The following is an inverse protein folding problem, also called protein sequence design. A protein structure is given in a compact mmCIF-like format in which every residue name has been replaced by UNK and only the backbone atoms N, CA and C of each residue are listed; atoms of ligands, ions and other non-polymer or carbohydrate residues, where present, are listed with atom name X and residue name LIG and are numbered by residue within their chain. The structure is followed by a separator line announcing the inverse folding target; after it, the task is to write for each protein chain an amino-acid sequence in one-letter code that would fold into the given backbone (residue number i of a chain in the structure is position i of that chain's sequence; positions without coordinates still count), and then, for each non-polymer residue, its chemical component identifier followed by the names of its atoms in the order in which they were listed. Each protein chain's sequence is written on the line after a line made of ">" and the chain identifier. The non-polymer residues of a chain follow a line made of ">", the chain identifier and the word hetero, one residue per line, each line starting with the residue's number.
data_IF_523207015250
#
_entry.id   IF_523207015250
#
_cell.length_a   1.000
_cell.length_b   1.000
_cell.length_c   1.000
_cell.angle_alpha   90.00
_cell.angle_beta   90.00
_cell.angle_gamma   90.00
#
_symmetry.space_group_name_H-M   'P 1'
#
loop_
_entity.id
_entity.type
_entity.pdbx_description
1 polymer ?
#
# COMPACT_ATOMS: atom_id res chain seq x y z
N UNK A 1 -7.62 -17.81 -2.71
CA UNK A 1 -7.14 -16.43 -1.40
C UNK A 1 -7.20 -14.93 -2.53
N UNK A 2 -7.55 -13.94 -2.13
CA UNK A 2 -7.81 -12.76 -2.68
C UNK A 2 -6.30 -12.03 -2.39
N UNK A 3 -5.42 -11.52 -3.80
CA UNK A 3 -4.75 -10.84 -4.02
C UNK A 3 -4.68 -9.20 -3.55
N UNK A 4 -4.31 -8.89 -2.94
CA UNK A 4 -4.25 -7.68 -1.79
C UNK A 4 -3.08 -6.54 -1.73
N UNK A 5 -3.08 -5.58 -3.22
CA UNK A 5 -2.15 -4.84 -2.54
C UNK A 5 -2.57 -3.67 -1.99
N UNK A 6 -1.34 -3.47 -0.81
CA UNK A 6 -1.19 -1.73 -0.23
C UNK A 6 -0.19 -1.15 -0.89
N UNK A 7 -0.01 0.05 -1.12
CA UNK A 7 0.42 0.47 -1.58
C UNK A 7 0.84 1.75 -0.56
N UNK A 8 1.80 2.14 -0.14
CA UNK A 8 2.45 2.99 0.53
C UNK A 8 3.06 4.30 0.35
N UNK A 9 4.02 5.20 1.08
CA UNK A 9 5.13 6.32 0.32
C UNK A 9 3.84 7.18 -0.08
N UNK A 10 5.14 7.56 -1.52
CA UNK A 10 4.21 8.38 -2.24
C UNK A 10 4.95 10.21 -2.24
N UNK A 11 4.78 10.61 -3.24
CA UNK A 11 5.20 11.98 -3.30
C UNK A 11 4.46 13.39 -3.07
N UNK A 12 3.60 12.77 -1.59
CA UNK A 12 3.02 13.79 -0.88
C UNK A 12 4.44 14.20 0.40
N UNK A 13 3.32 15.18 1.22
CA UNK A 13 4.23 15.51 2.62
C UNK A 13 3.94 14.36 3.31
N UNK A 14 3.07 13.81 3.33
CA UNK A 14 2.70 12.63 4.02
C UNK A 14 3.36 11.65 3.66
N UNK A 15 4.64 11.01 3.02
CA UNK A 15 5.26 9.94 2.70
C UNK A 15 5.43 9.10 4.09
N UNK A 16 5.79 9.64 4.87
CA UNK A 16 6.66 8.94 5.98
C UNK A 16 5.54 8.69 6.80
N UNK A 17 4.00 9.33 6.46
CA UNK A 17 3.18 8.47 7.86
C UNK A 17 2.18 7.30 6.99
N UNK A 18 2.49 7.57 5.58
CA UNK A 18 1.74 6.49 5.25
C UNK A 18 2.54 5.83 5.05
N UNK A 19 4.19 5.54 5.27
CA UNK A 19 4.74 3.89 5.22
C UNK A 19 4.21 3.12 6.43
N UNK A 20 4.23 3.98 7.85
CA UNK A 20 3.85 3.75 9.37
C UNK A 20 2.78 2.95 8.82
N UNK A 21 1.45 3.90 7.93
CA UNK A 21 0.34 3.36 7.91
C UNK A 21 0.39 2.12 6.94
N UNK A 22 0.73 2.08 5.79
CA UNK A 22 1.06 0.92 5.04
C UNK A 22 1.75 -0.56 5.98
N UNK A 23 2.22 -0.60 6.63
CA UNK A 23 3.44 -1.47 6.91
C UNK A 23 2.15 -1.96 8.54
N UNK A 24 2.07 -1.15 9.01
CA UNK A 24 1.04 -1.28 10.02
C UNK A 24 -0.64 -2.34 9.52
N UNK A 25 -1.03 -1.75 8.63
CA UNK A 25 -1.89 -2.44 7.76
C UNK A 25 -1.93 -3.97 7.12
N UNK A 26 -0.36 -4.15 6.94
CA UNK A 26 0.19 -5.26 5.95
C UNK A 26 0.49 -6.01 7.57
N UNK A 27 0.66 -5.80 8.56
CA UNK A 27 1.00 -6.39 9.95
C UNK A 27 -0.39 -6.80 10.13
N UNK A 28 -1.96 -6.12 10.26
CA UNK A 28 -2.73 -6.40 11.04
C UNK A 28 -3.58 -7.41 9.86
N UNK A 29 -2.97 -7.67 9.14
CA UNK A 29 -4.40 -8.17 7.77
C UNK A 29 -4.35 -9.58 7.60
N UNK A 30 -5.15 -10.41 7.91
CA UNK A 30 -5.39 -11.54 8.20
C UNK A 30 -4.69 -12.58 6.58
N UNK A 31 -3.25 -12.75 6.61
CA UNK A 31 -2.93 -13.67 5.71
C UNK A 31 -2.82 -14.79 5.41
N UNK A 32 -3.95 -15.85 6.06
CA UNK A 32 -4.93 -16.79 5.67
C UNK A 32 -5.87 -16.71 4.69
N UNK A 33 -6.40 -15.42 4.34
CA UNK A 33 -7.29 -14.92 3.97
C UNK A 33 -6.78 -14.25 2.62
N UNK A 34 -5.83 -13.46 2.85
CA UNK A 34 -5.53 -12.29 1.67
C UNK A 34 -3.99 -12.88 1.09
N UNK A 35 -3.25 -12.74 -0.10
CA UNK A 35 -2.06 -13.33 -0.33
C UNK A 35 -2.10 -11.41 -0.30
N UNK A 36 -0.74 -10.91 0.56
CA UNK A 36 -0.85 -9.22 0.06
C UNK A 36 0.61 -8.99 -0.26
N UNK A 37 0.54 -7.99 -1.06
CA UNK A 37 1.47 -7.79 -1.89
C UNK A 37 1.60 -5.95 -1.77
N UNK A 38 2.63 -5.89 -1.00
CA UNK A 38 2.98 -4.32 -0.34
C UNK A 38 4.20 -3.62 -1.33
N UNK A 39 3.79 -2.84 -1.75
CA UNK A 39 4.20 -1.75 -3.12
C UNK A 39 4.55 -0.50 -1.99
N UNK A 40 6.00 0.02 -2.22
CA UNK A 40 6.66 1.13 -2.00
C UNK A 40 6.56 2.65 -2.68
N UNK A 41 6.06 3.58 -2.89
CA UNK A 41 6.07 4.46 -4.17
C UNK A 41 7.37 5.50 -2.82
N UNK A 42 8.47 5.56 -3.70
CA UNK A 42 9.46 6.66 -3.25
C UNK A 42 9.15 7.96 -3.67
N UNK A 43 9.67 8.83 -2.50
CA UNK A 43 9.68 10.55 -3.27
C UNK A 43 9.26 11.38 -4.48
N UNK A 44 10.48 10.33 -5.44
CA UNK A 44 10.02 10.57 -6.78
C UNK A 44 9.32 10.10 -7.70
N UNK A 45 8.57 9.39 -6.65
CA UNK A 45 7.32 8.58 -7.56
C UNK A 45 7.89 7.34 -7.88
N UNK A 46 8.97 6.81 -7.92
CA UNK A 46 9.14 5.14 -8.08
C UNK A 46 8.18 3.84 -7.76
N UNK A 47 8.24 2.85 -8.23
CA UNK A 47 7.23 1.74 -7.39
C UNK A 47 8.30 0.77 -7.18
N UNK A 48 8.36 0.33 -6.32
CA UNK A 48 8.83 -0.90 -5.50
C UNK A 48 8.37 -1.87 -4.49
N UNK A 49 8.21 -3.14 -5.09
CA UNK A 49 7.83 -4.02 -4.32
C UNK A 49 8.74 -4.95 -2.92
N UNK A 50 8.34 -5.55 -2.00
CA UNK A 50 9.51 -5.94 -1.10
C UNK A 50 9.49 -7.63 -1.58
N UNK A 51 10.37 -7.66 -1.08
CA UNK A 51 11.26 -9.09 -1.87
C UNK A 51 11.42 -9.74 -0.37
N UNK A 52 11.21 -9.05 0.63
CA UNK A 52 10.88 -9.61 2.02
C UNK A 52 10.03 -10.74 2.29
N UNK A 53 9.84 -12.13 3.07
CA UNK A 53 8.87 -12.81 3.29
C UNK A 53 7.80 -11.79 3.56
N UNK A 54 6.41 -11.87 3.78
CA UNK A 54 5.28 -11.15 4.17
C UNK A 54 5.07 -11.39 5.98
N UNK A 55 5.61 -12.17 6.10
CA UNK A 55 6.16 -12.61 7.92
C UNK A 55 6.75 -11.77 8.46
N UNK A 56 8.01 -11.32 7.39
CA UNK A 56 9.46 -10.59 8.11
C UNK A 56 9.19 -9.52 7.93
N UNK A 57 7.94 -8.39 7.66
CA UNK A 57 7.69 -7.42 7.36
C UNK A 57 7.33 -6.91 8.47
N UNK A 58 8.13 -5.89 8.92
CA UNK A 58 7.65 -5.09 10.45
C UNK A 58 7.26 -3.49 9.99
N UNK A 59 6.57 -3.27 10.83
CA UNK A 59 5.97 -2.24 11.34
C UNK A 59 7.08 -0.78 11.13
N UNK A 60 7.11 0.04 10.35
CA UNK A 60 7.94 0.95 10.18
C UNK A 60 7.74 2.05 11.51
N UNK A 61 8.82 3.13 11.69
CA UNK A 61 8.44 4.15 12.60
C UNK A 61 8.46 5.54 11.91
N UNK A 62 8.28 6.42 12.13
CA UNK A 62 8.36 7.89 11.23
C UNK A 62 9.92 8.04 10.66
N UNK A 63 10.19 8.29 9.83
CA UNK A 63 11.30 8.22 9.38
C UNK A 63 11.69 7.66 8.70
N UNK A 64 11.43 6.16 8.59
CA UNK A 64 12.03 4.54 8.11
C UNK A 64 11.23 4.90 6.83
N UNK A 65 12.27 3.80 6.08
CA UNK A 65 12.04 3.35 5.15
C UNK A 65 12.17 2.37 4.65
N UNK A 66 11.35 1.37 3.56
CA UNK A 66 11.21 0.14 3.51
C UNK A 66 12.70 0.00 2.90
N UNK A 67 12.84 -1.42 3.42
CA UNK A 67 14.09 -2.29 3.18
C UNK A 67 14.33 -3.48 2.06
N UNK A 68 15.35 -3.79 1.29
CA UNK A 68 15.00 -5.12 0.29
C UNK A 68 14.22 -4.93 -0.63
N UNK A 69 14.13 -3.80 -1.62
CA UNK A 69 12.94 -3.50 -2.18
C UNK A 69 13.70 -4.07 -3.76
N UNK A 70 13.03 -4.83 -5.18
CA UNK A 70 13.11 -4.22 -6.04
C UNK A 70 11.71 -3.61 -6.93
N UNK A 71 12.43 -3.02 -7.94
CA UNK A 71 11.45 -2.28 -8.71
C UNK A 71 10.62 -2.49 -9.58
N UNK A 72 9.58 -1.74 -9.38
CA UNK A 72 8.36 -2.36 -10.53
C UNK A 72 8.67 -1.92 -11.73
N UNK A 73 8.88 -2.29 -13.06
CA UNK A 73 9.61 -1.30 -14.10
C UNK A 73 8.01 -1.64 -14.97
N UNK A 74 6.72 -2.19 -14.50
CA UNK A 74 6.01 -2.21 -15.43
C UNK A 74 4.61 -1.79 -14.27
N UNK A 75 4.26 -0.70 -13.66
CA UNK A 75 3.33 -0.85 -12.75
C UNK A 75 1.64 -1.23 -12.72
N UNK A 76 1.28 -1.14 -13.89
CA UNK A 76 0.19 -1.40 -14.85
C UNK A 76 -0.17 -3.06 -14.92
N UNK A 77 0.85 -3.39 -15.34
CA UNK A 77 1.20 -5.02 -15.36
C UNK A 77 0.97 -5.60 -14.10
N UNK A 78 1.50 -4.96 -13.00
CA UNK A 78 1.59 -5.23 -11.76
C UNK A 78 0.17 -5.29 -10.97
N UNK A 79 -0.32 -4.44 -11.27
CA UNK A 79 -1.68 -4.24 -10.11
C UNK A 79 -2.58 -4.76 -11.08
N UNK A 80 -2.61 -5.45 -11.86
CA UNK A 80 -3.67 -6.12 -12.82
C UNK A 80 -3.78 -8.02 -12.26
N UNK A 81 -2.43 -7.68 -11.56
CA UNK A 81 -2.67 -9.25 -10.96
C UNK A 81 -3.10 -9.00 -9.45
N UNK A 82 -3.71 -7.72 -8.93
CA UNK A 82 -4.45 -7.75 -7.65
C UNK A 82 -6.06 -7.83 -7.90
N UNK A 83 -6.52 -8.52 -6.90
CA UNK A 83 -7.81 -8.66 -6.81
C UNK A 83 -8.77 -6.95 -6.30
N UNK A 84 -7.89 -7.17 -5.51
CA UNK A 84 -7.99 -5.58 -4.45
C UNK A 84 -6.81 -4.58 -4.34
N UNK A 85 -6.70 -3.01 -4.18
CA UNK A 85 -6.06 -2.19 -3.71
C UNK A 85 -6.04 -1.82 -2.72
N UNK A 86 -5.60 -1.41 -1.91
CA UNK A 86 -5.53 -0.33 -0.47
C UNK A 86 -4.80 0.55 -0.47
N UNK A 87 -4.77 1.55 -1.12
CA UNK A 87 -3.98 2.99 -0.53
C UNK A 87 -3.97 3.34 0.53
N UNK A 88 -2.63 3.25 1.76
CA UNK A 88 -2.60 3.64 2.71
C UNK A 88 -1.66 5.25 2.44
N UNK A 89 -2.10 6.11 1.59
CA UNK A 89 -1.68 7.22 0.90
C UNK A 89 -2.56 8.44 1.88
N UNK A 90 -1.80 8.85 2.44
CA UNK A 90 -2.28 10.49 3.29
C UNK A 90 -2.25 11.63 2.18
N UNK A 91 -2.68 12.70 2.67
CA UNK A 91 -2.66 14.01 2.06
C UNK A 91 -3.11 14.00 1.00
N UNK A 92 -2.82 15.12 0.14
CA UNK A 92 -3.07 15.55 -1.12
C UNK A 92 -3.11 14.44 -2.22
N UNK A 93 -1.55 13.90 -1.96
CA UNK A 93 -1.26 13.04 -3.01
C UNK A 93 -2.43 11.89 -3.99
N UNK A 94 -2.82 11.30 -2.58
CA UNK A 94 -3.85 10.22 -2.81
C UNK A 94 -5.08 10.84 -2.81
N UNK A 95 -5.12 11.89 -2.57
CA UNK A 95 -6.81 12.50 -2.33
C UNK A 95 -6.99 13.27 -3.63
N UNK A 96 -6.00 13.55 -4.39
CA UNK A 96 -5.94 14.62 -5.92
C UNK A 96 -6.69 13.73 -6.80
N UNK A 97 -6.60 12.15 -6.45
CA UNK A 97 -7.51 11.06 -7.47
C UNK A 97 -6.58 10.39 -8.04
N UNK A 98 -5.04 10.81 -8.30
CA UNK A 98 -4.01 10.46 -9.31
C UNK A 98 -3.71 8.92 -9.66
N UNK A 99 -3.86 8.48 -8.37
CA UNK A 99 -3.34 6.73 -8.31
C UNK A 99 -5.10 6.30 -8.05
N UNK A 100 -6.24 7.17 -7.50
CA UNK A 100 -7.22 6.30 -7.77
C UNK A 100 -7.62 6.17 -9.05
N UNK A 101 -7.66 7.38 -9.82
CA UNK A 101 -7.84 7.27 -11.23
C UNK A 101 -6.96 6.00 -11.97
N UNK A 102 -5.94 5.95 -11.61
CA UNK A 102 -5.14 5.00 -12.45
C UNK A 102 -5.85 3.09 -11.63
N UNK A 103 -6.24 2.82 -10.67
CA UNK A 103 -6.59 1.94 -10.50
C UNK A 103 -7.97 1.98 -10.52
N UNK A 104 -9.02 2.71 -11.28
CA UNK A 104 -10.31 2.80 -11.58
C UNK A 104 -10.08 2.14 -13.18
N UNK A 105 -9.01 2.97 -14.05
CA UNK A 105 -8.41 2.70 -15.18
C UNK A 105 -8.17 0.88 -15.65
N UNK A 106 -7.70 0.51 -13.98
CA UNK A 106 -7.37 -0.90 -14.37
C UNK A 106 -8.63 -1.62 -13.80
N UNK A 107 -9.71 -1.16 -13.82
CA UNK A 107 -10.67 -1.84 -13.30
C UNK A 107 -10.03 -3.37 -12.07
N UNK A 108 -9.53 -2.10 -11.24
CA UNK A 108 -9.55 -2.65 -9.44
C UNK A 108 -10.32 -2.62 -8.56
N UNK A 109 -10.98 -3.55 -7.63
CA UNK A 109 -12.28 -3.35 -7.30
C UNK A 109 -11.40 -2.75 -5.48
N UNK A 110 -12.45 -1.58 -5.13
CA UNK A 110 -12.15 -1.36 -3.95
C UNK A 110 -12.74 -1.23 -2.81
N UNK A 111 -13.70 -2.14 -2.64
CA UNK A 111 -14.61 -2.35 -1.58
C UNK A 111 -14.35 -3.26 -0.30
N UNK A 112 -12.97 -3.62 -0.62
CA UNK A 112 -12.08 -3.88 0.65
C UNK A 112 -11.40 -2.69 1.48
N UNK A 113 -11.59 -2.00 0.49
CA UNK A 113 -10.23 -1.15 0.57
C UNK A 113 -11.12 0.02 1.99
N UNK A 114 -12.49 0.15 1.89
CA UNK A 114 -13.40 0.99 3.02
C UNK A 114 -13.06 -0.30 4.20
N UNK A 115 -13.43 -1.05 4.25
CA UNK A 115 -13.39 -2.01 5.16
C UNK A 115 -11.85 -2.09 6.25
N UNK A 116 -10.68 -2.26 5.13
CA UNK A 116 -9.43 -1.97 5.89
C UNK A 116 -8.98 -0.73 6.10
N UNK A 117 -9.50 0.17 5.31
CA UNK A 117 -9.42 1.80 6.15
C UNK A 117 -9.88 1.76 7.16
N UNK A 118 -11.06 1.68 7.53
CA UNK A 118 -11.81 1.77 8.69
C UNK A 118 -10.96 1.12 10.10
N UNK A 119 -10.94 -0.06 9.90
CA UNK A 119 -9.84 -1.12 10.73
C UNK A 119 -8.65 -0.31 11.07
N UNK A 120 -7.62 0.36 9.98
CA UNK A 120 -6.61 1.06 10.13
C UNK A 120 -6.47 2.62 11.06
N UNK A 121 -8.21 3.04 10.53
CA UNK A 121 -7.86 4.26 11.26
C UNK A 121 -8.60 3.92 12.44
N UNK A 122 -9.50 2.94 13.18
CA UNK A 122 -9.67 2.63 14.30
C UNK A 122 -8.04 2.42 15.04
N UNK A 123 -7.15 1.74 14.39
CA UNK A 123 -5.43 1.45 15.31
C UNK A 123 -4.87 2.73 15.78
N UNK A 124 -5.26 3.77 14.30
CA UNK A 124 -4.48 4.61 14.73
C UNK A 124 -5.10 5.91 15.89
N UNK A 125 -6.24 5.79 15.83
CA UNK A 125 -7.13 6.98 16.58
C UNK A 125 -6.65 6.20 17.91
N UNK A 126 -6.00 5.18 18.25
CA UNK A 126 -6.02 4.93 19.84
C UNK A 126 -4.26 5.29 19.80
#
# INVERSE_FOLDING_TARGET
>A
MMNLGVIMGGMSTEHYVSIVSGTSIVNNLNKKKYKIFPIYIDLKGNWYKYIKPIEEIEILQVGEIPQELEKINNEIEYLKNMDVVFPALHGLYGEDGTIQGLLELLNVKYELARIVSWLSTMQFSI
#
